data_IF_637268951631
#
_entry.id   IF_637268951631
#
_cell.length_a   1.000
_cell.length_b   1.000
_cell.length_c   1.000
_cell.angle_alpha   90.00
_cell.angle_beta   90.00
_cell.angle_gamma   90.00
#
_symmetry.space_group_name_H-M   'P 1'
#
loop_
_entity.id
_entity.type
_entity.pdbx_description
1 polymer ?
#
# COMPACT_ATOMS: atom_id res chain seq x y z
N UNK A 1 -15.88 4.90 0.51
CA UNK A 1 -16.39 4.37 1.91
C UNK A 1 -15.86 3.16 1.34
N UNK A 2 -14.94 2.54 1.06
CA UNK A 2 -14.78 0.90 1.26
C UNK A 2 -15.24 0.38 2.41
N UNK A 3 -16.05 -1.01 1.78
CA UNK A 3 -16.77 -1.95 3.32
C UNK A 3 -16.03 -3.04 3.09
N UNK A 4 -14.83 -2.52 3.97
CA UNK A 4 -13.53 -3.77 4.43
C UNK A 4 -14.64 -3.91 5.79
N UNK A 5 -14.35 -5.46 5.51
CA UNK A 5 -14.43 -6.07 7.06
C UNK A 5 -13.61 -6.15 8.06
N UNK A 6 -14.26 -5.78 9.21
CA UNK A 6 -13.19 -5.14 10.60
C UNK A 6 -11.77 -5.86 10.48
N UNK A 7 -11.84 -7.52 10.31
CA UNK A 7 -10.79 -8.12 10.38
C UNK A 7 -9.49 -7.63 9.16
N UNK A 8 -10.51 -7.18 7.70
CA UNK A 8 -9.19 -6.88 6.65
C UNK A 8 -9.70 -5.65 6.64
N UNK A 9 -9.69 -4.87 7.55
CA UNK A 9 -9.22 -3.44 7.86
C UNK A 9 -8.07 -3.07 8.70
N UNK A 10 -8.20 -3.76 9.91
CA UNK A 10 -6.80 -3.77 10.86
C UNK A 10 -5.99 -4.69 10.17
N UNK A 11 -5.74 -5.11 9.26
CA UNK A 11 -4.55 -6.13 8.39
C UNK A 11 -3.85 -5.32 7.70
N UNK A 12 -5.11 -4.06 6.74
CA UNK A 12 -4.46 -3.54 5.53
C UNK A 12 -4.00 -2.24 6.42
N UNK A 13 -4.60 -1.29 7.61
CA UNK A 13 -4.38 -0.28 8.44
C UNK A 13 -2.70 -0.80 8.77
N UNK A 14 -2.80 -2.07 9.49
CA UNK A 14 -1.03 -2.31 9.87
C UNK A 14 -0.06 -2.22 8.95
N UNK A 15 -0.48 -2.82 7.68
CA UNK A 15 0.70 -2.55 6.26
C UNK A 15 0.77 -2.00 5.90
N UNK A 16 -0.28 -0.54 5.73
CA UNK A 16 -0.23 0.83 5.34
C UNK A 16 0.66 1.18 6.39
N UNK A 17 0.68 1.41 7.81
CA UNK A 17 0.94 1.90 8.83
C UNK A 17 2.92 2.10 8.95
N UNK A 18 3.12 0.27 8.03
CA UNK A 18 4.67 0.01 8.12
C UNK A 18 5.37 0.66 6.66
N UNK A 19 4.45 0.97 6.13
CA UNK A 19 4.81 1.43 4.70
C UNK A 19 4.92 2.93 4.76
N UNK A 20 4.44 3.16 5.93
CA UNK A 20 4.08 5.41 6.14
C UNK A 20 2.90 5.68 5.28
N UNK A 21 1.93 4.89 4.69
CA UNK A 21 1.66 5.54 4.06
C UNK A 21 -0.15 5.30 4.43
N UNK A 22 -0.89 6.57 4.19
CA UNK A 22 -2.28 6.16 4.54
C UNK A 22 -3.14 5.16 3.75
N UNK A 23 -4.13 4.49 4.27
CA UNK A 23 -5.21 3.19 4.02
C UNK A 23 -5.71 3.26 2.60
N UNK A 24 -6.01 4.42 2.16
CA UNK A 24 -5.92 4.93 0.70
C UNK A 24 -5.03 4.56 -0.07
N UNK A 25 -3.66 5.32 0.19
CA UNK A 25 -2.35 5.12 -0.80
C UNK A 25 -1.93 3.64 -0.92
N UNK A 26 -2.02 2.87 0.40
CA UNK A 26 -1.88 1.55 0.20
C UNK A 26 -3.00 0.45 -0.44
N UNK A 27 -3.96 1.34 -0.73
CA UNK A 27 -4.57 0.22 -1.57
C UNK A 27 -4.37 0.61 -2.77
N UNK A 28 -3.88 2.07 -3.49
CA UNK A 28 -3.45 2.12 -4.72
C UNK A 28 -2.09 1.35 -4.98
N UNK A 29 -1.48 1.63 -3.88
CA UNK A 29 0.44 0.96 -3.95
C UNK A 29 -0.13 -0.82 -4.44
N UNK A 30 -1.38 -1.76 -3.52
CA UNK A 30 -1.27 -2.79 -3.79
C UNK A 30 -1.81 -2.87 -5.02
N UNK A 31 -2.69 -2.26 -5.70
CA UNK A 31 -3.22 -2.19 -6.91
C UNK A 31 -2.38 -2.20 -8.38
N UNK A 32 -1.39 -1.18 -8.02
CA UNK A 32 -0.57 -0.78 -8.98
C UNK A 32 0.37 -1.79 -9.16
N UNK A 33 0.67 -2.82 -7.80
CA UNK A 33 1.85 -3.65 -8.23
C UNK A 33 1.37 -4.53 -8.46
N UNK A 34 0.24 -5.07 -8.15
CA UNK A 34 -0.82 -6.17 -8.55
C UNK A 34 -1.10 -6.78 -10.27
N UNK A 35 -1.15 -5.07 -10.78
CA UNK A 35 -1.58 -5.18 -12.27
C UNK A 35 0.07 -4.66 -13.23
N UNK A 36 0.96 -4.53 -12.52
CA UNK A 36 2.40 -4.17 -12.96
C UNK A 36 2.26 -2.42 -13.87
N UNK A 37 1.56 -1.92 -12.64
CA UNK A 37 1.31 -0.51 -12.95
C UNK A 37 2.04 0.54 -12.48
N UNK A 38 2.71 1.32 -13.47
CA UNK A 38 3.42 2.41 -12.62
C UNK A 38 2.94 2.77 -11.41
N UNK A 39 3.72 2.75 -10.54
CA UNK A 39 3.82 3.45 -8.99
C UNK A 39 3.54 5.42 -8.76
N UNK A 40 2.64 5.65 -8.81
CA UNK A 40 2.20 6.97 -8.47
C UNK A 40 3.38 8.01 -7.36
N UNK A 41 3.71 8.96 -7.92
CA UNK A 41 5.03 9.86 -7.27
C UNK A 41 4.66 10.23 -6.13
N UNK A 42 3.40 10.42 -5.65
CA UNK A 42 3.61 10.83 -4.21
C UNK A 42 3.26 9.52 -3.54
N UNK A 43 3.19 8.18 -3.73
CA UNK A 43 3.54 7.32 -2.84
C UNK A 43 5.05 7.02 -2.96
N UNK A 44 5.58 6.89 -4.47
CA UNK A 44 7.16 6.76 -4.59
C UNK A 44 8.13 7.71 -3.48
N UNK A 45 7.24 9.22 -3.06
CA UNK A 45 8.29 9.77 -2.33
C UNK A 45 7.93 9.46 -0.74
N UNK A 46 6.98 8.82 -0.32
CA UNK A 46 6.76 8.34 1.11
C UNK A 46 7.37 7.14 1.57
N UNK A 47 7.26 5.88 0.66
CA UNK A 47 7.99 4.98 0.86
C UNK A 47 9.26 4.55 0.47
N UNK A 48 10.46 3.95 1.18
CA UNK A 48 11.53 3.94 1.25
C UNK A 48 11.53 2.56 0.26
N UNK A 49 12.64 3.06 -1.12
CA UNK A 49 13.05 2.36 -2.11
C UNK A 49 13.46 1.28 -1.22
N UNK A 50 14.26 0.95 -0.14
CA UNK A 50 14.57 -0.68 0.28
C UNK A 50 13.53 -1.26 0.57
N UNK A 51 12.08 -0.62 1.07
CA UNK A 51 10.79 -1.19 1.65
C UNK A 51 9.91 -1.74 0.41
N UNK A 52 10.69 -1.52 -0.85
CA UNK A 52 10.11 -2.26 -2.05
C UNK A 52 10.79 -3.68 -1.93
N UNK A 53 10.47 -4.93 -0.72
CA UNK A 53 10.69 -6.23 -1.07
C UNK A 53 9.59 -6.38 -1.78
N UNK A 54 9.58 -6.43 -3.45
CA UNK A 54 9.57 -7.43 -4.29
C UNK A 54 9.69 -8.77 -3.60
N UNK A 55 8.69 -9.53 -3.50
CA UNK A 55 8.77 -11.01 -3.52
C UNK A 55 9.73 -11.63 -3.61
N UNK A 56 10.44 -12.64 -3.37
CA UNK A 56 11.52 -13.88 -3.14
C UNK A 56 10.71 -14.67 -2.48
#
# INVERSE_FOLDING_TARGET
MVRTPDTQYAHYKNEADALGLDLSDYYVYVMALHHDLPMPHYIQDRIDPAQYKLGA
#
